data_IF_401380889972
#
_entry.id   IF_401380889972
#
_cell.length_a   1.000
_cell.length_b   1.000
_cell.length_c   1.000
_cell.angle_alpha   90.00
_cell.angle_beta   90.00
_cell.angle_gamma   90.00
#
_symmetry.space_group_name_H-M   'P 1'
#
loop_
_entity.id
_entity.type
_entity.pdbx_description
1 polymer ?
#
# COMPACT_ATOMS: atom_id res chain seq x y z
N UNK A 1 1.01 -21.10 11.13
CA UNK A 1 0.49 -20.96 9.67
C UNK A 1 -0.47 -20.05 9.75
N UNK A 2 -1.09 -19.50 8.76
CA UNK A 2 -1.94 -18.12 8.85
C UNK A 2 -3.25 -18.91 8.26
N UNK A 3 -4.06 -18.14 8.91
CA UNK A 3 -5.18 -18.50 8.46
C UNK A 3 -6.31 -18.23 7.50
N UNK A 4 -5.74 -17.54 6.31
CA UNK A 4 -6.34 -17.82 5.35
C UNK A 4 -6.25 -19.02 4.19
N UNK A 5 -5.22 -19.99 4.67
CA UNK A 5 -5.43 -21.31 4.17
C UNK A 5 -6.31 -22.11 4.34
N UNK A 6 -6.75 -21.82 5.87
CA UNK A 6 -7.70 -22.91 6.60
C UNK A 6 -9.42 -22.07 5.74
N UNK A 7 -9.67 -21.61 5.57
CA UNK A 7 -11.14 -20.37 5.11
C UNK A 7 -10.84 -19.85 3.89
N UNK A 8 -10.61 -20.30 2.61
CA UNK A 8 -10.10 -19.98 1.29
C UNK A 8 -11.55 -19.34 1.04
N UNK A 9 -12.52 -18.95 1.16
CA UNK A 9 -13.66 -18.34 1.41
C UNK A 9 -13.71 -17.06 1.94
N UNK A 10 -12.82 -16.79 2.98
CA UNK A 10 -13.00 -16.04 3.59
C UNK A 10 -12.07 -14.34 2.94
N UNK A 11 -12.57 -13.29 2.63
CA UNK A 11 -12.10 -12.36 2.12
C UNK A 11 -10.91 -11.58 3.35
N UNK A 12 -9.75 -11.38 3.08
CA UNK A 12 -9.37 -11.04 4.47
C UNK A 12 -8.50 -9.27 3.00
N UNK A 13 -8.81 -8.10 4.50
CA UNK A 13 -8.27 -6.87 4.00
C UNK A 13 -7.40 -6.61 4.73
N UNK A 14 -6.14 -6.11 4.74
CA UNK A 14 -4.96 -5.41 5.22
C UNK A 14 -5.11 -4.00 4.60
N UNK A 15 -5.20 -2.94 5.43
CA UNK A 15 -5.05 -1.48 5.32
C UNK A 15 -3.52 -0.78 5.87
N UNK A 16 -2.71 0.09 5.05
CA UNK A 16 -1.90 0.53 5.79
C UNK A 16 -1.85 1.74 5.32
N UNK A 17 -1.76 2.78 6.04
CA UNK A 17 -2.25 4.15 6.28
C UNK A 17 -0.42 4.52 6.38
N UNK A 18 -0.33 5.73 5.49
CA UNK A 18 1.11 6.53 5.56
C UNK A 18 2.01 5.65 5.32
N UNK A 19 1.93 4.58 4.40
CA UNK A 19 2.61 3.34 3.78
C UNK A 19 3.81 3.88 3.16
N UNK A 20 4.26 5.38 2.85
CA UNK A 20 5.63 6.50 2.67
C UNK A 20 6.44 6.05 4.18
N UNK A 21 5.68 5.74 5.25
CA UNK A 21 7.00 6.24 6.41
C UNK A 21 7.45 4.91 6.05
N UNK A 22 7.13 3.82 5.97
CA UNK A 22 7.95 2.10 5.93
C UNK A 22 8.52 1.82 4.19
N UNK A 23 8.52 2.51 3.20
CA UNK A 23 8.74 2.78 2.04
C UNK A 23 9.32 4.06 1.16
N UNK A 24 10.24 4.86 1.88
CA UNK A 24 10.82 6.10 1.39
C UNK A 24 11.83 5.79 0.34
N UNK A 25 12.02 7.00 -0.64
CA UNK A 25 12.42 6.79 -1.75
C UNK A 25 14.12 7.05 -1.19
N UNK A 26 15.03 5.51 -2.31
CA UNK A 26 16.16 5.53 -1.61
C UNK A 26 17.08 6.97 -2.22
N UNK A 27 17.74 7.86 -1.32
CA UNK A 27 18.44 8.81 -1.70
C UNK A 27 19.82 7.81 -1.19
N UNK A 28 20.72 8.77 -2.05
CA UNK A 28 22.43 8.46 -1.92
C UNK A 28 23.14 8.54 -0.04
N UNK A 29 22.18 9.24 0.69
CA UNK A 29 22.57 9.03 2.19
C UNK A 29 21.67 8.52 2.59
N UNK A 30 20.75 7.41 2.46
CA UNK A 30 19.95 6.77 2.98
C UNK A 30 20.51 5.57 4.28
N UNK A 31 20.28 5.44 4.93
CA UNK A 31 20.96 4.79 6.18
C UNK A 31 20.67 3.34 5.37
N UNK A 32 21.68 2.21 5.27
CA UNK A 32 21.61 1.19 4.60
C UNK A 32 20.53 -0.06 5.29
N UNK A 33 20.16 0.52 6.63
CA UNK A 33 18.60 -0.43 7.74
C UNK A 33 17.68 0.05 6.81
N UNK A 34 17.38 0.79 6.53
CA UNK A 34 15.99 1.47 5.79
C UNK A 34 16.10 0.99 4.13
N UNK A 35 16.79 0.24 3.55
CA UNK A 35 16.56 -0.08 2.06
C UNK A 35 16.65 -1.63 2.70
N UNK A 36 17.47 -2.36 3.53
CA UNK A 36 16.97 -3.51 4.26
C UNK A 36 15.74 -4.12 3.78
N UNK A 37 15.31 -3.37 5.26
CA UNK A 37 13.57 -2.60 5.58
C UNK A 37 12.44 -2.83 4.76
N UNK A 38 13.06 -1.95 3.28
CA UNK A 38 11.98 -2.24 2.48
C UNK A 38 11.84 -2.92 1.63
N UNK A 39 13.40 -3.93 1.45
CA UNK A 39 13.83 -5.18 0.75
C UNK A 39 12.72 -6.12 1.36
N UNK A 40 13.25 -6.24 2.56
CA UNK A 40 12.47 -7.48 3.22
C UNK A 40 10.93 -7.28 3.64
N UNK A 41 10.27 -6.17 3.28
CA UNK A 41 8.65 -5.61 3.18
C UNK A 41 8.02 -6.14 1.63
N UNK A 42 9.09 -6.08 0.52
CA UNK A 42 8.91 -6.24 -0.96
C UNK A 42 8.93 -7.67 -0.84
N UNK A 43 9.42 -8.62 -0.36
CA UNK A 43 9.96 -10.17 -0.07
C UNK A 43 8.31 -10.72 0.58
N UNK A 44 8.23 -9.95 1.51
CA UNK A 44 6.80 -10.19 2.54
C UNK A 44 5.67 -10.21 1.46
N UNK A 45 5.40 -9.01 0.69
CA UNK A 45 4.37 -8.52 -0.11
C UNK A 45 4.18 -9.58 -1.71
N UNK A 46 5.25 -10.11 -1.92
CA UNK A 46 5.55 -10.95 -2.35
C UNK A 46 4.82 -12.38 -2.25
N UNK A 47 5.41 -12.72 -0.81
CA UNK A 47 4.93 -14.08 -0.92
C UNK A 47 2.81 -14.10 -0.38
N UNK A 48 2.79 -12.90 -0.27
CA UNK A 48 1.32 -12.74 0.06
C UNK A 48 0.14 -12.41 -0.69
N UNK A 49 0.79 -11.86 -1.93
CA UNK A 49 0.84 -11.81 -3.61
C UNK A 49 -0.04 -13.55 -3.61
N UNK A 50 0.32 -14.28 -3.36
CA UNK A 50 0.13 -16.19 -3.76
C UNK A 50 -1.17 -16.42 -2.89
N UNK A 51 -1.48 -15.61 -1.93
CA UNK A 51 -2.92 -15.55 -1.22
C UNK A 51 -3.97 -15.16 -1.65
N UNK A 52 -5.30 -16.17 -2.34
CA UNK A 52 -6.20 -15.69 -3.46
C UNK A 52 -7.11 -14.92 -2.58
N UNK A 53 -7.21 -14.80 -1.50
CA UNK A 53 -8.46 -14.06 -0.60
C UNK A 53 -7.96 -13.10 0.09
N UNK A 54 -6.79 -12.35 -0.01
CA UNK A 54 -5.82 -11.58 0.54
C UNK A 54 -5.74 -9.88 -0.34
N UNK A 55 -6.59 -8.93 0.45
CA UNK A 55 -6.67 -7.22 -0.13
C UNK A 55 -5.84 -6.74 0.68
N UNK A 56 -4.50 -6.30 -0.16
CA UNK A 56 -3.52 -5.30 0.73
C UNK A 56 -3.84 -4.19 0.15
N UNK A 57 -4.48 -3.06 0.88
CA UNK A 57 -4.73 -1.52 0.50
C UNK A 57 -3.54 -0.55 1.43
N UNK A 58 -2.88 -0.19 0.35
CA UNK A 58 -1.83 1.33 0.90
C UNK A 58 -2.36 2.60 0.47
N UNK A 59 -2.31 3.14 1.70
CA UNK A 59 -2.68 5.07 1.41
C UNK A 59 -1.47 6.04 1.81
N UNK A 60 -1.04 7.03 1.29
CA UNK A 60 -0.40 7.93 0.91
C UNK A 60 -0.72 9.04 0.87
N UNK A 61 0.00 10.07 1.12
CA UNK A 61 -0.37 11.96 0.79
C UNK A 61 0.87 11.98 0.14
N UNK A 62 2.03 11.31 0.65
CA UNK A 62 3.48 11.75 -0.64
C UNK A 62 3.83 10.76 -1.47
N UNK A 63 3.52 10.26 -2.40
CA UNK A 63 3.73 8.97 -3.85
C UNK A 63 4.68 9.56 -4.23
N UNK A 64 5.23 10.87 -4.27
CA UNK A 64 6.42 11.44 -4.96
C UNK A 64 7.66 11.06 -3.98
N UNK A 65 7.35 10.81 -2.98
CA UNK A 65 8.71 10.64 -2.05
C UNK A 65 8.81 9.00 -1.38
N UNK A 66 8.39 8.22 -2.44
CA UNK A 66 7.92 6.78 -2.25
C UNK A 66 8.81 5.85 -3.35
N UNK A 67 9.77 5.06 -2.50
CA UNK A 67 10.31 4.17 -3.45
C UNK A 67 9.68 3.74 -5.06
N UNK A 68 10.34 3.81 -5.90
CA UNK A 68 10.09 2.98 -7.35
C UNK A 68 9.70 1.81 -7.30
N UNK A 69 10.48 0.86 -6.67
CA UNK A 69 10.28 -0.60 -6.80
C UNK A 69 9.40 -0.92 -5.97
N UNK A 70 9.03 -0.11 -5.00
CA UNK A 70 7.69 -0.40 -4.62
C UNK A 70 6.42 -0.12 -5.27
N UNK A 71 6.47 0.90 -5.50
CA UNK A 71 5.59 1.05 -6.46
C UNK A 71 5.32 0.65 -7.64
N UNK A 72 6.32 -0.18 -8.36
CA UNK A 72 6.32 -0.89 -9.61
C UNK A 72 5.70 -2.49 -9.08
N UNK A 73 5.18 -2.75 -7.67
CA UNK A 73 4.59 -3.84 -7.04
C UNK A 73 3.36 -3.53 -6.99
N UNK A 74 2.68 -2.62 -6.71
CA UNK A 74 1.43 -2.59 -6.77
C UNK A 74 1.16 -2.68 -8.03
N UNK A 75 -0.37 -3.76 -7.80
CA UNK A 75 -1.07 -3.85 -9.06
C UNK A 75 -1.78 -2.96 -9.18
N UNK A 76 -2.48 -2.20 -8.18
CA UNK A 76 -3.63 -1.40 -8.81
C UNK A 76 -3.28 0.24 -8.11
N UNK A 77 -3.45 1.53 -8.74
CA UNK A 77 -2.78 2.90 -8.02
C UNK A 77 -4.15 3.53 -8.28
N UNK A 78 -4.61 4.22 -7.54
CA UNK A 78 -5.70 5.08 -7.36
C UNK A 78 -4.99 6.32 -7.09
N UNK A 79 -5.69 7.31 -7.74
CA UNK A 79 -5.29 8.89 -7.16
C UNK A 79 -6.52 9.37 -6.67
N UNK A 80 -6.81 10.10 -5.19
CA UNK A 80 -7.93 10.60 -5.18
C UNK A 80 -7.38 11.62 -4.57
N UNK A 81 -8.01 13.01 -5.76
CA UNK A 81 -7.93 13.95 -6.06
C UNK A 81 -9.09 14.66 -5.09
N UNK A 82 -9.00 16.45 -4.77
CA UNK A 82 -10.07 17.22 -4.14
C UNK A 82 -11.29 16.69 -4.66
N UNK A 83 -12.04 16.61 -4.21
CA UNK A 83 -13.85 16.67 -4.47
C UNK A 83 -13.99 18.05 -5.44
N UNK A 84 -14.81 18.02 -6.59
CA UNK A 84 -15.38 19.42 -6.96
C UNK A 84 -16.72 19.84 -6.48
N UNK A 85 -16.64 20.91 -6.82
CA UNK A 85 -17.70 21.16 -5.85
C UNK A 85 -18.86 20.75 -6.08
N UNK A 86 -19.35 20.41 -7.08
CA UNK A 86 -20.43 19.54 -7.61
C UNK A 86 -20.22 18.41 -6.22
N UNK A 87 -19.24 17.48 -6.46
CA UNK A 87 -19.70 16.36 -5.55
C UNK A 87 -19.31 16.81 -3.72
N UNK A 88 -17.95 18.12 -3.42
CA UNK A 88 -18.64 18.66 -2.33
C UNK A 88 -20.08 19.08 -1.84
N UNK A 89 -21.14 19.68 -3.32
CA UNK A 89 -22.54 20.30 -2.57
C UNK A 89 -23.10 18.88 -1.97
N UNK A 90 -22.76 17.51 -2.97
CA UNK A 90 -23.24 16.36 -2.93
C UNK A 90 -23.13 15.43 -1.89
N UNK A 91 -21.95 15.90 -0.92
CA UNK A 91 -21.56 15.03 0.35
C UNK A 91 -21.98 15.90 2.01
N UNK A 92 -22.50 17.14 1.60
CA UNK A 92 -23.53 17.91 2.60
C UNK A 92 -25.28 17.36 1.86
N UNK A 93 -25.39 17.09 1.04
CA UNK A 93 -26.82 16.77 1.32
C UNK A 93 -27.23 15.59 2.50
N UNK A 94 -28.51 15.67 2.90
CA UNK A 94 -28.64 14.64 3.79
C UNK A 94 -28.90 12.89 3.70
#
# INVERSE_FOLDING_TARGET
MYRSNTIPYLICAMTIDEIDGLVPKRTNNAQQSKVDGISVLLSHIEGVKNIPNLIVLGATNRRNMMDEAFLRRMQAKCFVGRPSPQIRKKMLEP
#
